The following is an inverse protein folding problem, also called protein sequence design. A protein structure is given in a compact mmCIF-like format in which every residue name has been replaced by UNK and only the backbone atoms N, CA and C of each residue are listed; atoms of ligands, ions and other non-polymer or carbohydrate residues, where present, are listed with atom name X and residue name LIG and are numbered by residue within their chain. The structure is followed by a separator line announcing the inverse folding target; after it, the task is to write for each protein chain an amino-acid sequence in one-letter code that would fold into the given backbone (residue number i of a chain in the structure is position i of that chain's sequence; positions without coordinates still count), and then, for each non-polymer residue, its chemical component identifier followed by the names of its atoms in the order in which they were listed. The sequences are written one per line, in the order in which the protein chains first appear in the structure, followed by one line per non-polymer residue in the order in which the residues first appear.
data_IF_543798180990
#
_entry.id   IF_543798180990
#
_cell.length_a   1.000
_cell.length_b   1.000
_cell.length_c   1.000
_cell.angle_alpha   90.00
_cell.angle_beta   90.00
_cell.angle_gamma   90.00
#
_symmetry.space_group_name_H-M   'P 1'
#
loop_
_entity.id
_entity.type
_entity.pdbx_description
1 polymer ?
#
# COMPACT_ATOMS: atom_id res chain seq x y z
N UNK A 1 13.98 54.58 2.82
CA UNK A 1 13.06 53.81 3.58
C UNK A 1 12.00 54.91 2.91
N UNK A 2 11.60 53.61 1.97
CA UNK A 2 10.09 52.87 1.92
C UNK A 2 9.94 52.34 0.72
N UNK A 3 9.38 50.74 0.62
CA UNK A 3 8.84 50.07 -0.51
C UNK A 3 7.46 50.52 -0.63
N UNK A 4 7.73 50.31 -2.40
CA UNK A 4 6.34 50.81 -3.18
C UNK A 4 6.53 49.39 -4.12
N UNK A 5 5.51 48.05 -3.34
CA UNK A 5 5.27 47.17 -4.06
C UNK A 5 4.05 47.00 -5.61
N UNK A 6 4.94 46.86 -6.31
CA UNK A 6 4.12 47.11 -8.09
C UNK A 6 2.92 45.72 -7.67
N UNK A 7 1.71 46.19 -8.19
CA UNK A 7 0.44 45.40 -8.00
C UNK A 7 0.66 44.70 -9.11
N UNK A 8 0.95 43.15 -8.83
CA UNK A 8 0.44 42.18 -9.52
C UNK A 8 -0.85 42.42 -10.38
N UNK A 9 -0.93 42.95 -11.72
CA UNK A 9 -2.07 42.75 -12.66
C UNK A 9 -2.87 41.61 -12.75
N UNK A 10 -3.99 41.92 -11.87
CA UNK A 10 -4.83 40.62 -12.28
C UNK A 10 -5.16 40.36 -13.78
N UNK A 11 -5.20 39.31 -14.51
CA UNK A 11 -5.47 39.06 -16.28
C UNK A 11 -6.72 38.56 -15.45
N UNK A 12 -7.89 39.42 -16.03
CA UNK A 12 -9.29 38.95 -15.82
C UNK A 12 -9.49 38.26 -16.93
N UNK A 13 -9.63 36.64 -16.85
CA UNK A 13 -10.01 35.52 -17.39
C UNK A 13 -11.70 35.77 -17.37
N UNK A 14 -12.26 36.50 -18.50
CA UNK A 14 -13.67 36.67 -18.58
C UNK A 14 -13.70 35.54 -19.66
N UNK A 15 -13.80 34.61 -18.84
CA UNK A 15 -14.94 33.13 -19.20
C UNK A 15 -16.09 33.60 -19.91
N UNK A 16 -16.26 33.26 -21.01
CA UNK A 16 -17.44 33.76 -21.40
C UNK A 16 -18.38 32.45 -20.74
N UNK A 17 -19.80 32.51 -20.22
CA UNK A 17 -20.52 31.24 -20.02
C UNK A 17 -20.09 29.61 -20.19
N UNK A 18 -20.32 30.26 -21.81
CA UNK A 18 -20.21 28.70 -22.19
C UNK A 18 -19.04 28.00 -22.47
N UNK A 19 -18.05 28.50 -22.37
CA UNK A 19 -16.55 28.36 -21.99
C UNK A 19 -16.48 27.76 -20.65
N UNK A 20 -17.14 28.10 -19.68
CA UNK A 20 -16.92 27.43 -18.45
C UNK A 20 -17.54 26.37 -18.37
N UNK A 21 -18.95 26.04 -19.33
CA UNK A 21 -19.57 24.87 -19.40
C UNK A 21 -19.25 23.71 -20.09
N UNK A 22 -18.35 24.23 -20.92
CA UNK A 22 -17.93 23.18 -21.97
C UNK A 22 -16.45 22.59 -21.43
N UNK A 23 -15.93 23.14 -20.68
CA UNK A 23 -14.63 22.94 -19.44
C UNK A 23 -15.21 21.90 -18.34
N UNK A 24 -16.55 22.23 -17.54
CA UNK A 24 -17.15 21.49 -16.84
C UNK A 24 -17.47 20.01 -17.35
N UNK A 25 -18.34 20.33 -18.85
CA UNK A 25 -18.25 19.01 -19.25
C UNK A 25 -17.26 18.48 -19.21
N UNK A 26 -16.13 18.49 -20.04
CA UNK A 26 -15.40 17.91 -20.05
C UNK A 26 -14.59 17.19 -18.13
N UNK A 27 -14.23 17.66 -17.59
CA UNK A 27 -14.16 17.73 -16.45
C UNK A 27 -15.30 16.04 -16.02
N UNK A 28 -16.66 16.32 -16.23
CA UNK A 28 -17.48 15.28 -15.61
C UNK A 28 -17.87 14.40 -16.58
N UNK A 29 -17.24 14.43 -17.66
CA UNK A 29 -16.52 13.18 -18.95
C UNK A 29 -15.43 12.47 -18.34
N UNK A 30 -14.41 13.07 -17.78
CA UNK A 30 -13.16 12.75 -17.42
C UNK A 30 -13.53 12.05 -15.57
N UNK A 31 -14.24 12.31 -15.20
CA UNK A 31 -14.38 11.90 -13.93
C UNK A 31 -15.71 10.65 -14.06
N UNK A 32 -16.52 10.33 -15.14
CA UNK A 32 -17.19 9.43 -15.88
C UNK A 32 -16.13 7.93 -16.07
N UNK A 33 -15.06 8.90 -17.17
CA UNK A 33 -14.49 7.79 -17.32
C UNK A 33 -13.44 7.13 -16.61
N UNK A 34 -12.88 7.75 -15.45
CA UNK A 34 -12.12 7.58 -14.37
C UNK A 34 -13.30 6.60 -13.58
N UNK A 35 -14.67 6.93 -13.25
CA UNK A 35 -15.24 5.28 -12.35
C UNK A 35 -15.55 3.95 -13.74
N UNK A 36 -15.61 3.98 -14.60
CA UNK A 36 -15.37 3.13 -15.35
C UNK A 36 -14.60 1.88 -15.63
N UNK A 37 -13.47 3.09 -14.96
CA UNK A 37 -11.55 2.57 -15.26
C UNK A 37 -11.20 1.36 -14.19
N UNK A 38 -12.22 1.90 -12.74
CA UNK A 38 -12.41 1.18 -11.49
C UNK A 38 -13.49 -0.35 -11.34
N UNK A 39 -12.72 -1.13 -12.91
CA UNK A 39 -13.49 -2.22 -12.19
C UNK A 39 -12.32 -3.16 -10.84
N UNK A 40 -13.37 -3.99 -9.99
CA UNK A 40 -12.55 -4.74 -9.17
C UNK A 40 -11.81 -4.46 -7.27
N UNK A 41 -12.89 -3.37 -6.66
CA UNK A 41 -13.23 -3.90 -5.60
C UNK A 41 -14.14 -4.13 -4.40
N UNK A 42 -15.70 -4.19 -5.24
CA UNK A 42 -17.02 -4.34 -4.59
C UNK A 42 -17.37 -5.65 -5.92
N UNK A 43 -17.36 -6.82 -5.63
CA UNK A 43 -18.28 -8.08 -6.25
C UNK A 43 -17.40 -9.32 -4.95
N UNK A 44 -18.10 -9.27 -4.38
CA UNK A 44 -18.66 -10.00 -3.29
C UNK A 44 -19.21 -11.40 -4.19
N UNK A 45 -18.79 -12.46 -3.92
CA UNK A 45 -19.84 -14.14 -3.79
C UNK A 45 -20.02 -14.44 -6.01
N UNK A 46 -19.36 -15.45 -6.31
CA UNK A 46 -19.78 -16.32 -7.07
C UNK A 46 -19.24 -16.28 -8.43
N UNK A 47 -17.82 -17.03 -8.25
CA UNK A 47 -17.11 -17.76 -9.27
C UNK A 47 -16.72 -18.85 -8.42
N UNK A 48 -16.69 -19.77 -8.81
CA UNK A 48 -16.29 -21.02 -7.93
C UNK A 48 -14.69 -21.00 -8.87
N UNK A 49 -13.71 -21.27 -7.81
CA UNK A 49 -12.19 -21.43 -8.60
C UNK A 49 -12.00 -19.97 -8.61
N UNK A 50 -12.46 -18.87 -8.12
CA UNK A 50 -12.01 -17.41 -8.18
C UNK A 50 -10.50 -17.32 -7.34
N UNK A 51 -8.91 -17.46 -8.60
CA UNK A 51 -7.85 -17.19 -8.20
C UNK A 51 -7.66 -16.66 -6.63
N UNK A 52 -7.40 -17.99 -6.03
CA UNK A 52 -6.60 -18.16 -4.74
C UNK A 52 -5.11 -18.22 -4.95
N UNK A 53 -4.69 -17.03 -4.50
CA UNK A 53 -3.33 -16.86 -4.60
C UNK A 53 -1.84 -17.83 -4.51
N UNK A 54 -1.21 -17.89 -4.88
CA UNK A 54 -0.12 -19.08 -4.55
C UNK A 54 -0.11 -19.73 -3.04
N UNK A 55 0.04 -18.84 -2.44
CA UNK A 55 0.11 -18.32 -1.01
C UNK A 55 -0.96 -18.74 -0.07
N UNK A 56 -2.15 -18.83 -0.41
CA UNK A 56 -3.14 -18.79 0.13
C UNK A 56 -3.57 -20.37 0.27
N UNK A 57 -2.93 -20.98 -1.38
CA UNK A 57 -2.89 -22.36 -1.62
C UNK A 57 -2.14 -23.29 -1.01
N UNK A 58 -0.89 -22.81 -0.37
CA UNK A 58 -0.13 -23.03 0.17
C UNK A 58 -0.73 -23.32 2.02
N UNK A 59 -1.31 -22.74 2.17
CA UNK A 59 -1.53 -22.68 3.65
C UNK A 59 -1.09 -21.68 4.49
N UNK A 60 0.17 -20.85 3.72
CA UNK A 60 0.41 -19.93 4.46
C UNK A 60 0.13 -18.23 4.79
N UNK A 61 -0.34 -17.75 5.85
CA UNK A 61 -1.02 -16.61 5.98
C UNK A 61 -0.31 -15.68 5.18
N UNK A 62 -0.99 -14.78 5.22
CA UNK A 62 -1.16 -13.11 4.56
C UNK A 62 0.35 -12.03 5.09
N UNK A 63 0.59 -12.42 6.78
CA UNK A 63 1.44 -11.80 7.35
C UNK A 63 2.90 -12.80 7.06
N UNK A 64 3.04 -14.29 6.77
CA UNK A 64 4.08 -15.11 6.81
C UNK A 64 4.61 -14.40 5.01
N UNK A 65 3.34 -14.15 4.08
CA UNK A 65 3.78 -14.23 3.00
C UNK A 65 4.14 -12.67 2.63
N UNK A 66 3.88 -11.96 3.23
CA UNK A 66 4.70 -10.04 3.40
C UNK A 66 6.16 -10.11 4.34
N UNK A 67 6.36 -11.10 4.68
CA UNK A 67 7.67 -11.51 5.78
C UNK A 67 8.69 -11.74 4.84
N UNK A 68 7.94 -13.10 3.84
CA UNK A 68 8.79 -13.35 2.53
C UNK A 68 9.18 -12.60 2.06
N UNK A 69 8.25 -11.62 1.19
CA UNK A 69 8.41 -11.05 -0.19
C UNK A 69 8.99 -9.69 0.31
N UNK A 70 9.43 -9.32 2.06
CA UNK A 70 10.37 -8.35 2.20
C UNK A 70 11.37 -8.77 2.12
N UNK A 71 11.61 -9.91 2.86
CA UNK A 71 12.91 -10.83 2.77
C UNK A 71 13.88 -10.41 1.61
N UNK A 72 13.16 -10.79 0.03
CA UNK A 72 13.74 -11.38 -1.22
C UNK A 72 14.17 -9.90 -1.49
N UNK A 73 13.06 -9.19 -1.12
CA UNK A 73 13.70 -7.12 -1.70
C UNK A 73 14.37 -6.76 -0.92
N UNK A 74 15.05 -7.47 0.28
CA UNK A 74 16.08 -7.17 1.10
C UNK A 74 17.86 -7.43 0.76
N UNK A 75 17.73 -8.46 0.04
CA UNK A 75 18.78 -9.66 -0.84
C UNK A 75 18.67 -8.73 -1.71
N UNK A 76 17.44 -8.43 -2.43
CA UNK A 76 18.25 -7.90 -3.83
C UNK A 76 18.68 -6.58 -4.00
N UNK A 77 18.75 -5.76 -2.97
CA UNK A 77 19.16 -4.46 -2.29
C UNK A 77 20.85 -4.06 -2.63
N UNK A 78 21.55 -3.30 -3.11
CA UNK A 78 22.52 -2.49 -3.44
C UNK A 78 23.18 -2.61 -1.47
N UNK A 79 24.88 -3.01 -1.82
CA UNK A 79 24.95 -3.63 -0.42
C UNK A 79 25.00 -2.58 0.46
N UNK A 80 25.25 -1.14 0.13
CA UNK A 80 25.45 0.15 0.63
C UNK A 80 23.86 0.32 1.43
N UNK A 81 22.62 -0.28 1.01
CA UNK A 81 21.12 -0.03 1.55
C UNK A 81 20.96 -1.21 2.23
N UNK A 82 21.64 -2.50 1.97
CA UNK A 82 21.12 -3.39 2.74
C UNK A 82 21.71 -3.55 4.00
N UNK A 83 22.93 -2.96 4.65
CA UNK A 83 22.98 -2.95 6.22
C UNK A 83 21.79 -2.52 7.29
N UNK A 84 21.63 -1.61 6.55
CA UNK A 84 20.49 -0.92 7.27
C UNK A 84 19.37 -1.45 7.18
N UNK A 85 18.74 -2.61 6.06
CA UNK A 85 17.63 -3.28 5.87
C UNK A 85 17.58 -4.50 6.91
N UNK A 86 18.87 -5.45 6.95
CA UNK A 86 18.89 -6.41 7.65
C UNK A 86 18.35 -6.64 8.47
N UNK A 87 18.67 -5.38 9.87
CA UNK A 87 18.64 -5.31 11.37
C UNK A 87 16.96 -5.61 11.00
N UNK A 88 16.02 -5.29 10.14
CA UNK A 88 14.08 -5.36 10.38
C UNK A 88 14.25 -7.09 10.39
N UNK A 89 15.20 -7.83 9.86
CA UNK A 89 15.01 -9.62 9.84
C UNK A 89 15.17 -10.39 10.94
N UNK A 90 16.04 -9.83 11.82
CA UNK A 90 15.98 -10.60 12.98
C UNK A 90 15.09 -10.11 14.05
N UNK A 91 14.54 -11.31 14.85
CA UNK A 91 13.59 -11.67 15.53
C UNK A 91 14.34 -12.80 16.25
N UNK A 92 14.78 -12.30 17.93
CA UNK A 92 14.95 -12.50 19.02
C UNK A 92 13.68 -13.02 20.24
N UNK A 93 12.73 -13.09 19.60
CA UNK A 93 11.32 -13.46 20.54
C UNK A 93 11.71 -14.90 21.22
N UNK A 94 10.96 -14.92 22.33
CA UNK A 94 10.44 -16.28 22.97
C UNK A 94 8.98 -16.09 23.12
N UNK A 95 8.16 -17.31 22.80
CA UNK A 95 6.65 -17.48 22.89
C UNK A 95 6.55 -18.90 23.91
N UNK A 96 5.96 -18.53 24.82
CA UNK A 96 4.96 -19.63 25.86
C UNK A 96 3.73 -19.70 25.77
N UNK A 97 3.34 -20.91 25.55
CA UNK A 97 1.76 -21.39 25.59
C UNK A 97 1.51 -21.31 26.91
N UNK A 98 0.17 -20.41 27.54
CA UNK A 98 -0.28 -20.33 28.70
C UNK A 98 -1.51 -21.42 28.49
N UNK A 99 -1.32 -22.84 29.70
CA UNK A 99 -2.36 -23.29 29.57
C UNK A 99 -2.79 -23.72 31.03
N UNK A 100 -3.76 -23.45 31.86
CA UNK A 100 -4.77 -23.36 33.07
C UNK A 100 -3.73 -22.86 33.71
N UNK A 101 -3.74 -21.38 33.54
CA UNK A 101 -2.82 -20.13 34.58
C UNK A 101 -1.24 -20.60 34.84
N UNK A 102 -0.63 -21.68 34.10
CA UNK A 102 0.57 -22.10 34.29
C UNK A 102 1.20 -22.04 33.07
N UNK A 103 2.65 -21.25 33.07
CA UNK A 103 3.31 -21.12 31.83
C UNK A 103 4.03 -22.89 31.28
N UNK A 104 3.43 -22.83 30.14
CA UNK A 104 4.02 -23.62 29.14
C UNK A 104 5.44 -23.29 29.09
N UNK A 105 6.84 -24.62 28.41
CA UNK A 105 7.85 -24.57 27.89
C UNK A 105 8.07 -23.01 26.99
N UNK A 106 9.13 -22.47 27.26
CA UNK A 106 9.31 -21.27 26.24
C UNK A 106 9.64 -21.83 24.72
N UNK A 107 9.13 -21.64 23.59
CA UNK A 107 9.73 -21.86 22.36
C UNK A 107 10.53 -20.51 21.65
N UNK A 108 11.36 -20.95 21.10
CA UNK A 108 12.09 -19.74 20.05
C UNK A 108 11.17 -19.55 19.26
N UNK A 109 10.95 -18.19 18.73
CA UNK A 109 10.15 -17.53 18.06
C UNK A 109 10.69 -18.06 16.51
N UNK A 110 10.67 -18.99 15.79
CA UNK A 110 11.79 -19.25 14.51
C UNK A 110 11.77 -18.13 13.73
N UNK A 111 12.94 -17.77 13.29
CA UNK A 111 12.87 -16.45 11.92
C UNK A 111 12.82 -17.33 10.43
N UNK A 112 12.37 -16.48 9.84
CA UNK A 112 11.59 -17.23 8.47
C UNK A 112 12.39 -18.17 7.97
N UNK A 113 13.61 -18.10 8.54
CA UNK A 113 14.92 -18.84 7.59
C UNK A 113 15.07 -20.45 7.96
N UNK A 114 14.48 -20.70 9.01
CA UNK A 114 14.96 -21.99 9.60
C UNK A 114 13.50 -22.33 10.44
#
# INVERSE_FOLDING_TARGET
MSTICKPIRKISFNKNKASADTEKSKRKEKREKRKNYSPLINNHHKHLFTTMSAYKQAGISLNKAFAIAAQTLRNSLKPEFKAAAERRGVVEAKVAVYENGKAGEPRELKPIDK
#
